data_IF_575242352364
#
_entry.id   IF_575242352364
#
_cell.length_a   1.000
_cell.length_b   1.000
_cell.length_c   1.000
_cell.angle_alpha   90.00
_cell.angle_beta   90.00
_cell.angle_gamma   90.00
#
_symmetry.space_group_name_H-M   'P 1'
#
loop_
_entity.id
_entity.type
_entity.pdbx_description
1 polymer ?
#
# COMPACT_ATOMS: atom_id res chain seq x y z
N UNK A 1 -25.73 12.20 12.93
CA UNK A 1 -24.67 12.65 12.35
C UNK A 1 -23.29 12.21 12.97
N UNK A 2 -23.11 12.06 14.74
CA UNK A 2 -22.13 11.97 15.56
C UNK A 2 -20.61 11.09 15.27
N UNK A 3 -21.50 9.65 14.00
CA UNK A 3 -20.07 8.65 14.40
C UNK A 3 -19.21 9.00 12.90
N UNK A 4 -19.92 9.89 11.61
CA UNK A 4 -18.61 10.17 10.73
C UNK A 4 -17.41 11.03 11.56
N UNK A 5 -17.55 11.76 12.34
CA UNK A 5 -16.79 12.87 12.97
C UNK A 5 -15.56 12.17 13.52
N UNK A 6 -15.68 11.15 13.99
CA UNK A 6 -14.40 10.23 14.79
C UNK A 6 -13.57 9.75 13.08
N UNK A 7 -13.86 9.89 12.11
CA UNK A 7 -13.24 9.32 10.84
C UNK A 7 -12.31 10.38 10.35
N UNK A 8 -10.56 9.98 9.80
CA UNK A 8 -9.98 10.70 9.22
C UNK A 8 -10.34 11.85 8.05
N UNK A 9 -9.82 12.73 7.98
CA UNK A 9 -10.14 13.97 7.08
C UNK A 9 -10.52 13.15 5.35
N UNK A 10 -9.80 12.42 4.88
CA UNK A 10 -9.97 12.07 3.68
C UNK A 10 -11.26 10.73 3.80
N UNK A 11 -11.57 10.17 4.98
CA UNK A 11 -12.33 9.22 5.08
C UNK A 11 -14.00 10.03 5.03
N UNK A 12 -13.59 11.50 5.66
CA UNK A 12 -14.76 12.54 5.70
C UNK A 12 -14.96 12.58 4.71
N UNK A 13 -13.71 13.14 3.73
CA UNK A 13 -14.57 13.63 2.21
C UNK A 13 -14.90 12.59 1.41
N UNK A 14 -14.46 11.35 1.41
CA UNK A 14 -14.71 10.39 0.70
C UNK A 14 -16.33 9.99 1.26
N UNK A 15 -16.79 10.05 1.93
CA UNK A 15 -17.85 9.50 2.69
C UNK A 15 -19.32 11.04 2.35
N UNK A 16 -18.91 11.79 2.09
CA UNK A 16 -19.59 13.34 1.80
C UNK A 16 -19.30 12.74 0.37
N UNK A 17 -18.46 12.59 -0.59
CA UNK A 17 -18.66 12.20 -2.17
C UNK A 17 -19.63 11.00 -2.45
N UNK A 18 -19.45 10.03 -1.58
CA UNK A 18 -20.44 8.56 -2.02
C UNK A 18 -21.52 9.26 -1.75
N UNK A 19 -22.38 9.87 -0.59
CA UNK A 19 -23.29 10.08 -0.27
C UNK A 19 -24.10 10.93 -1.02
N UNK A 20 -22.81 12.17 -1.98
CA UNK A 20 -23.31 13.15 -3.41
C UNK A 20 -23.77 12.46 -4.14
N UNK A 21 -22.90 11.66 -4.53
CA UNK A 21 -23.05 10.71 -5.84
C UNK A 21 -24.62 9.62 -5.77
N UNK A 22 -24.72 9.24 -4.75
CA UNK A 22 -25.91 8.45 -4.41
C UNK A 22 -27.11 9.46 -4.50
N UNK A 23 -27.34 10.50 -3.71
CA UNK A 23 -28.33 11.05 -3.74
C UNK A 23 -28.58 11.90 -5.05
N UNK A 24 -27.69 12.40 -5.97
CA UNK A 24 -27.08 12.57 -7.87
C UNK A 24 -28.31 11.49 -8.55
N UNK A 25 -28.44 10.21 -7.84
CA UNK A 25 -28.97 9.30 -8.80
C UNK A 25 -30.28 8.82 -8.55
N UNK A 26 -30.56 8.66 -6.87
CA UNK A 26 -31.22 8.00 -6.19
C UNK A 26 -32.61 9.22 -5.67
N UNK A 27 -32.16 10.28 -5.79
CA UNK A 27 -32.81 11.50 -5.38
C UNK A 27 -32.50 11.53 -3.84
N UNK A 28 -33.13 12.80 -2.76
CA UNK A 28 -33.24 12.79 -1.86
C UNK A 28 -34.58 12.12 -1.53
N UNK A 29 -34.53 11.29 -0.43
CA UNK A 29 -35.72 10.63 -0.29
C UNK A 29 -35.58 10.44 1.57
N UNK A 30 -36.31 10.53 1.99
CA UNK A 30 -37.18 9.81 3.90
C UNK A 30 -36.79 8.61 4.28
N UNK A 31 -37.37 7.47 3.20
CA UNK A 31 -37.14 6.40 3.07
C UNK A 31 -37.00 5.82 1.29
N UNK A 32 -36.51 5.12 1.42
CA UNK A 32 -35.43 4.36 0.10
C UNK A 32 -36.15 2.65 0.03
N UNK A 33 -36.68 2.55 -0.89
CA UNK A 33 -37.21 1.08 -1.28
C UNK A 33 -35.66 -0.05 -2.06
N UNK A 34 -36.14 -1.11 -2.05
CA UNK A 34 -35.21 -2.11 -2.63
C UNK A 34 -35.17 -1.80 -4.07
N UNK A 35 -36.02 -1.14 -4.31
CA UNK A 35 -36.52 -0.62 -6.21
C UNK A 35 -35.50 0.64 -6.51
N UNK A 36 -35.85 1.34 -5.68
CA UNK A 36 -34.88 2.49 -5.49
C UNK A 36 -33.55 2.53 -5.48
N UNK A 37 -32.87 1.51 -4.83
CA UNK A 37 -31.91 0.97 -4.48
C UNK A 37 -30.89 0.29 -5.69
N UNK A 38 -31.50 -0.46 -6.50
CA UNK A 38 -31.97 -1.40 -7.54
C UNK A 38 -31.76 -0.29 -8.91
N UNK A 39 -31.95 0.85 -8.90
CA UNK A 39 -32.52 1.39 -9.88
C UNK A 39 -30.95 2.44 -9.60
N UNK A 40 -30.46 2.45 -8.73
CA UNK A 40 -29.24 3.39 -8.08
C UNK A 40 -27.89 2.72 -8.87
N UNK A 41 -27.90 1.58 -8.31
CA UNK A 41 -26.85 0.46 -8.87
C UNK A 41 -26.57 0.52 -9.79
N UNK A 42 -27.97 -0.02 -11.31
CA UNK A 42 -27.31 0.05 -12.33
C UNK A 42 -27.03 1.35 -12.93
N UNK A 43 -27.89 2.49 -12.32
CA UNK A 43 -27.03 4.04 -12.96
C UNK A 43 -25.84 4.05 -12.79
N UNK A 44 -24.87 3.55 -11.36
CA UNK A 44 -23.69 3.45 -11.39
C UNK A 44 -22.90 2.93 -11.62
N UNK A 45 -23.25 1.59 -11.87
CA UNK A 45 -22.74 0.83 -12.99
C UNK A 45 -21.97 1.42 -14.39
N UNK A 46 -23.09 1.91 -14.78
CA UNK A 46 -22.63 2.54 -16.00
C UNK A 46 -21.92 3.44 -15.85
N UNK A 47 -21.01 4.29 -14.86
CA UNK A 47 -20.26 4.96 -14.52
C UNK A 47 -18.91 4.39 -13.82
N UNK A 48 -19.16 3.56 -13.24
CA UNK A 48 -18.02 3.33 -11.95
C UNK A 48 -18.08 1.61 -12.12
N UNK A 49 -16.76 1.65 -11.39
CA UNK A 49 -16.31 0.09 -11.25
C UNK A 49 -17.21 -0.73 -10.13
N UNK A 50 -17.40 -1.59 -10.09
CA UNK A 50 -18.17 -2.82 -9.16
C UNK A 50 -17.81 -2.44 -7.51
N UNK A 51 -16.22 -2.21 -7.45
CA UNK A 51 -15.92 -1.97 -6.13
C UNK A 51 -16.17 -0.41 -5.84
N UNK A 52 -16.36 -0.04 -6.87
CA UNK A 52 -16.64 1.71 -6.32
C UNK A 52 -18.06 1.52 -6.08
N UNK A 53 -18.91 1.14 -6.85
CA UNK A 53 -19.95 1.24 -6.38
C UNK A 53 -20.81 0.54 -5.03
N UNK A 54 -20.42 -0.46 -5.17
CA UNK A 54 -20.03 -1.14 -3.47
C UNK A 54 -19.86 -0.68 -2.33
N UNK A 55 -18.75 0.13 -2.70
CA UNK A 55 -18.04 1.24 -1.36
C UNK A 55 -18.76 2.77 -1.30
N UNK A 56 -19.69 2.94 -2.40
CA UNK A 56 -20.26 4.05 -1.86
C UNK A 56 -22.04 3.12 -1.09
N UNK A 57 -22.42 2.26 -1.58
CA UNK A 57 -23.57 1.78 -0.94
C UNK A 57 -23.24 1.46 0.59
N UNK A 58 -21.92 0.65 0.79
CA UNK A 58 -21.68 0.93 2.28
C UNK A 58 -21.84 1.78 2.53
N UNK A 59 -21.21 3.19 2.28
CA UNK A 59 -21.36 4.15 3.28
C UNK A 59 -22.79 4.90 3.26
N UNK A 60 -23.54 4.80 2.41
CA UNK A 60 -24.37 5.06 1.83
C UNK A 60 -25.77 4.24 3.13
N UNK A 61 -25.28 3.09 3.26
CA UNK A 61 -26.16 1.81 4.20
C UNK A 61 -25.95 2.44 5.32
N UNK A 62 -24.79 2.93 5.82
CA UNK A 62 -24.59 3.56 7.18
C UNK A 62 -24.74 4.48 7.46
N UNK A 63 -25.06 5.71 6.92
CA UNK A 63 -25.51 7.11 6.99
C UNK A 63 -26.52 7.90 6.28
N UNK A 64 -27.36 6.95 5.39
CA UNK A 64 -28.72 7.65 4.87
C UNK A 64 -29.73 7.23 5.83
N UNK A 65 -30.53 7.88 6.62
CA UNK A 65 -31.54 7.38 7.40
C UNK A 65 -32.63 6.36 6.39
N UNK A 66 -33.63 5.91 6.44
CA UNK A 66 -34.27 5.13 5.47
C UNK A 66 -34.19 3.96 4.76
N UNK A 67 -32.94 3.98 5.19
CA UNK A 67 -32.09 2.82 4.27
C UNK A 67 -32.74 0.90 4.45
N UNK A 68 -32.89 0.22 3.42
CA UNK A 68 -33.81 -0.99 3.65
C UNK A 68 -33.29 -1.91 4.50
N UNK A 69 -33.43 -2.34 5.57
CA UNK A 69 -33.03 -3.10 6.26
C UNK A 69 -32.76 -4.49 5.96
N UNK A 70 -33.48 -5.53 5.05
CA UNK A 70 -33.11 -6.68 4.22
C UNK A 70 -32.53 -6.35 2.80
N UNK A 71 -31.70 -5.70 2.25
CA UNK A 71 -31.44 -5.45 1.42
C UNK A 71 -30.43 -6.67 0.83
N UNK A 72 -30.90 -7.58 0.10
CA UNK A 72 -29.39 -8.76 -0.32
C UNK A 72 -29.69 -8.16 -1.87
N UNK A 73 -28.62 -7.54 -1.83
CA UNK A 73 -28.03 -7.36 -3.21
C UNK A 73 -26.53 -8.16 -3.35
N UNK A 74 -25.92 -8.66 -4.32
CA UNK A 74 -24.65 -9.15 -4.36
C UNK A 74 -24.28 -8.38 -5.84
N UNK A 75 -23.25 -7.73 -5.17
CA UNK A 75 -22.24 -6.39 -6.20
C UNK A 75 -21.62 -7.75 -7.27
N UNK A 76 -21.54 -7.77 -8.57
CA UNK A 76 -20.31 -8.25 -9.10
C UNK A 76 -18.79 -7.67 -8.95
N UNK A 77 -18.30 -9.15 -8.50
CA UNK A 77 -16.79 -8.88 -8.41
C UNK A 77 -16.30 -8.71 -9.78
N UNK A 78 -15.87 -7.93 -9.89
CA UNK A 78 -14.90 -7.72 -10.97
C UNK A 78 -13.14 -8.31 -10.93
N UNK A 79 -13.22 -9.41 -11.92
CA UNK A 79 -11.58 -9.77 -11.49
C UNK A 79 -10.87 -8.82 -12.01
N UNK A 80 -10.39 -8.38 -10.44
CA UNK A 80 -9.04 -7.06 -10.75
C UNK A 80 -7.74 -8.02 -11.09
N UNK A 81 -7.39 -8.21 -12.54
CA UNK A 81 -6.38 -8.36 -12.66
C UNK A 81 -5.56 -7.02 -12.20
N UNK A 82 -4.47 -7.57 -10.66
CA UNK A 82 -3.71 -6.65 -10.23
C UNK A 82 -2.58 -6.31 -11.44
N UNK A 83 -2.08 -5.69 -12.29
CA UNK A 83 -1.01 -5.14 -12.48
C UNK A 83 -0.04 -4.75 -11.88
N UNK A 84 1.16 -6.35 -11.79
CA UNK A 84 2.20 -6.06 -11.04
C UNK A 84 2.86 -6.07 -11.92
N UNK A 85 4.09 -5.17 -11.35
CA UNK A 85 5.34 -4.76 -11.72
C UNK A 85 6.33 -5.84 -11.78
N UNK A 86 6.95 -6.28 -12.74
CA UNK A 86 7.31 -7.46 -12.73
C UNK A 86 9.09 -7.22 -12.31
N UNK A 87 9.71 -8.24 -11.65
CA UNK A 87 11.04 -7.90 -10.99
C UNK A 87 11.97 -7.20 -12.36
N UNK A 88 12.13 -7.92 -12.85
CA UNK A 88 12.60 -6.98 -14.66
C UNK A 88 12.51 -5.34 -14.06
N UNK A 89 11.48 -4.66 -14.04
CA UNK A 89 10.83 -3.42 -14.48
C UNK A 89 11.80 -2.63 -12.95
N UNK A 90 11.25 -3.19 -11.84
CA UNK A 90 12.20 -3.00 -10.57
C UNK A 90 13.07 -2.82 -10.70
N UNK A 91 14.09 -3.87 -10.89
CA UNK A 91 15.59 -3.99 -11.49
C UNK A 91 16.14 -2.46 -12.22
N UNK A 92 15.43 -2.38 -13.35
CA UNK A 92 15.86 -1.10 -13.84
C UNK A 92 15.72 0.32 -13.33
N UNK A 93 14.22 0.07 -12.71
CA UNK A 93 14.01 1.16 -11.57
C UNK A 93 15.26 1.61 -10.14
N UNK A 94 15.51 0.68 -9.74
CA UNK A 94 16.79 0.62 -8.49
C UNK A 94 17.76 0.74 -9.61
N UNK A 95 18.62 -0.02 -10.57
CA UNK A 95 19.72 0.86 -11.49
C UNK A 95 19.69 2.44 -11.83
N UNK A 96 18.30 2.73 -12.45
CA UNK A 96 17.85 4.58 -12.28
C UNK A 96 18.75 5.50 -11.16
N UNK A 97 18.40 4.88 -10.03
CA UNK A 97 18.29 5.51 -8.81
C UNK A 97 19.78 5.20 -8.00
N UNK A 98 20.15 3.93 -7.85
CA UNK A 98 21.15 3.65 -7.14
C UNK A 98 22.45 4.66 -7.24
N UNK A 99 22.96 5.11 -8.03
CA UNK A 99 24.35 5.88 -8.39
C UNK A 99 24.00 7.11 -7.35
N UNK A 100 24.52 7.93 -8.17
CA UNK A 100 24.71 9.75 -7.61
C UNK A 100 23.23 10.09 -8.09
N UNK A 101 22.36 9.77 -8.21
CA UNK A 101 20.92 10.15 -8.42
C UNK A 101 20.55 10.91 -7.27
N UNK A 102 19.09 11.47 -7.18
CA UNK A 102 18.65 11.95 -6.01
C UNK A 102 18.35 11.17 -5.18
N UNK A 103 19.28 11.42 -4.14
CA UNK A 103 19.03 10.96 -3.21
C UNK A 103 17.64 10.30 -2.30
N UNK A 104 16.50 11.84 -2.78
CA UNK A 104 15.14 11.32 -2.66
C UNK A 104 14.52 9.77 -2.90
N UNK A 105 14.65 10.06 -4.18
CA UNK A 105 14.55 8.60 -5.28
C UNK A 105 14.98 7.80 -4.80
N UNK A 106 16.55 7.83 -4.63
CA UNK A 106 17.30 6.50 -3.95
C UNK A 106 17.00 5.85 -2.52
N UNK A 107 16.29 6.95 -2.13
CA UNK A 107 16.11 6.72 -0.16
C UNK A 107 14.67 5.79 -0.53
N UNK A 108 13.37 6.28 -0.88
CA UNK A 108 12.11 5.77 -1.30
C UNK A 108 12.25 4.44 -1.68
N UNK A 109 13.03 4.48 -3.09
CA UNK A 109 13.47 3.25 -3.99
C UNK A 109 13.91 1.88 -2.97
N UNK A 110 15.38 2.58 -2.28
CA UNK A 110 15.59 1.55 -1.44
C UNK A 110 14.92 0.70 0.05
N UNK A 111 14.18 1.54 0.71
CA UNK A 111 13.13 1.44 1.61
C UNK A 111 12.00 0.22 0.99
N UNK A 112 11.87 0.94 0.08
CA UNK A 112 10.35 0.22 -0.48
C UNK A 112 10.91 -1.29 -1.29
N UNK A 113 11.99 -1.49 -1.80
CA UNK A 113 12.33 -2.78 -2.53
C UNK A 113 12.99 -3.33 -1.40
N UNK A 114 14.16 -2.87 -0.26
CA UNK A 114 13.91 -3.94 1.11
C UNK A 114 13.44 -4.06 1.64
N UNK A 115 12.89 -3.37 2.66
CA UNK A 115 11.68 -3.63 3.27
C UNK A 115 9.79 -3.91 3.10
N UNK A 116 9.73 -3.33 1.54
CA UNK A 116 8.36 -3.20 1.21
C UNK A 116 7.25 -2.64 2.19
N UNK A 117 7.70 -1.65 2.12
CA UNK A 117 6.63 -0.52 2.92
C UNK A 117 5.64 -0.02 1.78
N UNK A 118 4.24 0.24 2.33
CA UNK A 118 3.13 0.53 2.27
C UNK A 118 3.65 2.08 1.77
N UNK A 119 2.57 2.71 0.55
CA UNK A 119 3.34 4.15 0.24
C UNK A 119 2.47 4.98 1.40
N UNK A 120 1.95 4.46 2.19
CA UNK A 120 1.83 5.26 3.41
C UNK A 120 2.80 5.44 4.36
N UNK A 121 3.07 4.30 4.68
CA UNK A 121 4.61 3.87 5.83
C UNK A 121 5.67 4.85 5.31
N UNK A 122 5.94 4.11 3.64
CA UNK A 122 6.92 5.31 3.16
C UNK A 122 6.44 6.89 3.25
N UNK A 123 5.42 7.32 3.05
CA UNK A 123 4.93 8.37 2.96
C UNK A 123 5.38 8.86 4.93
N UNK A 124 5.48 8.62 5.72
CA UNK A 124 5.73 8.78 7.14
C UNK A 124 6.78 8.37 7.83
N UNK A 125 8.02 7.74 6.87
CA UNK A 125 9.22 7.81 7.18
C UNK A 125 10.21 9.07 7.70
N UNK A 126 10.77 8.81 9.18
CA UNK A 126 11.83 9.76 9.40
C UNK A 126 12.98 9.39 9.46
N UNK A 127 13.55 10.70 9.01
CA UNK A 127 15.31 10.15 9.41
C UNK A 127 15.84 9.71 10.43
N UNK A 128 15.06 9.75 11.68
CA UNK A 128 15.51 8.67 12.95
C UNK A 128 15.18 7.56 13.29
N UNK A 129 14.31 7.03 12.76
CA UNK A 129 13.71 5.84 11.98
C UNK A 129 14.88 5.18 11.23
N UNK A 130 16.35 5.49 10.83
CA UNK A 130 17.37 5.13 9.93
C UNK A 130 18.68 5.50 11.30
N UNK A 131 19.06 4.49 11.75
CA UNK A 131 19.95 4.16 13.17
C UNK A 131 21.15 3.51 11.97
N UNK A 132 21.96 4.58 11.93
CA UNK A 132 23.18 3.44 11.14
C UNK A 132 24.67 3.36 11.55
N UNK A 133 24.75 3.82 13.17
CA UNK A 133 25.23 3.60 13.84
C UNK A 133 24.99 1.93 14.46
N UNK A 134 23.75 1.73 14.65
CA UNK A 134 23.02 0.28 15.25
C UNK A 134 22.81 -0.83 14.16
N UNK A 135 23.24 -0.27 12.88
CA UNK A 135 22.33 -1.28 11.78
C UNK A 135 20.61 -1.63 11.34
N UNK A 136 20.07 -0.61 12.08
CA UNK A 136 18.29 -0.97 12.11
C UNK A 136 18.10 0.15 11.70
N UNK A 137 16.78 0.19 10.90
CA UNK A 137 15.90 0.76 10.51
C UNK A 137 14.14 0.32 11.21
N UNK A 138 13.91 1.46 11.24
CA UNK A 138 12.55 1.35 12.49
C UNK A 138 11.21 1.39 11.64
N UNK A 139 10.44 0.26 10.95
CA UNK A 139 9.22 0.58 9.98
C UNK A 139 8.13 0.31 10.98
N UNK A 140 7.77 2.27 10.90
CA UNK A 140 6.46 2.10 11.53
C UNK A 140 5.53 2.11 10.92
N UNK A 141 4.48 1.23 10.94
CA UNK A 141 2.88 0.81 10.31
C UNK A 141 1.98 1.71 10.94
N UNK A 142 1.41 1.88 9.87
CA UNK A 142 -0.10 2.78 9.66
C UNK A 142 -1.11 1.30 9.80
N UNK A 143 -2.33 1.56 9.99
CA UNK A 143 -3.87 0.72 10.11
C UNK A 143 -3.60 -0.56 10.48
N UNK A 144 -2.37 -0.39 11.67
CA UNK A 144 -2.81 -1.75 12.57
C UNK A 144 -1.92 -3.05 11.85
N UNK A 145 -0.82 -2.22 11.00
CA UNK A 145 0.50 -3.46 10.91
C UNK A 145 0.97 -3.56 11.91
N UNK A 146 2.37 -4.75 12.42
CA UNK A 146 3.05 -4.97 13.04
C UNK A 146 4.63 -3.76 13.05
N UNK A 147 4.61 -2.88 13.93
CA UNK A 147 6.30 -2.05 13.85
C UNK A 147 7.05 -2.86 14.12
N UNK A 148 8.16 -2.89 13.86
CA UNK A 148 9.00 -3.32 13.78
C UNK A 148 10.74 -2.91 13.35
N UNK A 149 11.49 -3.04 14.28
CA UNK A 149 13.24 -3.07 13.95
C UNK A 149 13.64 -3.91 12.68
N UNK A 150 13.83 -3.65 11.84
CA UNK A 150 14.36 -4.15 10.68
C UNK A 150 16.23 -4.16 11.09
N UNK A 151 17.12 -5.20 10.55
CA UNK A 151 18.54 -4.81 9.72
C UNK A 151 18.66 -4.29 9.38
N UNK A 152 19.69 -3.42 9.13
CA UNK A 152 20.18 -2.83 7.51
C UNK A 152 21.47 -3.57 7.33
N UNK A 153 21.12 -4.70 6.00
CA UNK A 153 22.33 -5.63 5.53
C UNK A 153 23.68 -4.50 5.10
N UNK A 154 25.14 -4.93 5.56
CA UNK A 154 26.15 -4.09 5.88
C UNK A 154 26.32 -4.11 4.57
N UNK A 155 26.15 -4.73 3.44
CA UNK A 155 26.76 -4.90 2.08
C UNK A 155 26.16 -3.73 1.57
N UNK A 156 25.17 -3.18 1.84
CA UNK A 156 23.96 -2.19 1.31
C UNK A 156 24.10 -0.44 2.45
N UNK A 157 24.59 -0.99 3.44
CA UNK A 157 24.55 0.21 4.39
C UNK A 157 24.84 1.39 3.73
N UNK A 158 26.15 1.50 2.94
CA UNK A 158 26.38 2.97 2.31
C UNK A 158 25.14 3.38 1.61
N UNK A 159 23.66 2.96 1.28
CA UNK A 159 23.15 3.53 0.61
C UNK A 159 22.13 4.16 1.47
N UNK A 160 22.29 4.22 2.66
CA UNK A 160 21.30 4.62 3.59
C UNK A 160 22.15 6.29 3.73
N UNK A 161 23.41 6.52 3.31
CA UNK A 161 24.09 7.54 4.13
C UNK A 161 23.60 8.62 2.96
N UNK A 162 23.95 10.04 3.39
CA UNK A 162 23.18 11.02 2.76
C UNK A 162 21.87 10.98 2.19
N UNK A 163 21.04 10.26 2.36
CA UNK A 163 19.63 10.15 2.12
C UNK A 163 18.63 11.18 2.61
N UNK A 164 17.90 11.69 1.63
CA UNK A 164 16.65 12.61 1.79
C UNK A 164 15.55 12.49 2.15
N UNK A 165 14.92 11.72 3.10
CA UNK A 165 13.80 11.03 3.07
C UNK A 165 13.29 11.92 4.66
N UNK A 166 12.16 12.46 4.40
CA UNK A 166 11.48 13.07 5.21
C UNK A 166 10.21 12.69 5.26
N UNK A 167 9.18 12.92 6.15
CA UNK A 167 7.59 12.72 6.16
C UNK A 167 6.59 13.64 4.65
N UNK A 168 6.61 13.02 3.86
CA UNK A 168 5.69 13.56 2.82
C UNK A 168 4.29 13.15 2.47
N UNK A 169 3.92 14.46 1.74
CA UNK A 169 2.24 13.88 1.20
C UNK A 169 2.50 12.61 -0.01
N UNK A 170 1.09 11.34 0.05
CA UNK A 170 1.10 10.33 -1.02
C UNK A 170 0.73 10.66 -1.98
N UNK A 171 0.58 11.91 -2.21
CA UNK A 171 0.87 12.55 -3.70
C UNK A 171 2.16 12.73 -4.34
N UNK A 172 2.83 13.10 -3.42
CA UNK A 172 3.93 13.40 -3.75
C UNK A 172 5.08 12.82 -4.40
N UNK A 173 4.71 11.30 -3.38
CA UNK A 173 5.63 10.33 -3.22
C UNK A 173 5.09 9.28 -4.54
N UNK A 174 3.64 9.25 -5.40
CA UNK A 174 2.67 8.77 -6.66
C UNK A 174 3.90 9.75 -7.43
N UNK A 175 3.90 10.81 -7.39
CA UNK A 175 4.71 11.65 -8.37
C UNK A 175 6.44 11.37 -8.11
N UNK A 176 6.73 10.70 -7.42
CA UNK A 176 8.28 10.24 -7.30
C UNK A 176 8.19 8.73 -8.15
N UNK A 177 6.99 7.82 -7.76
CA UNK A 177 7.47 7.21 -8.13
C UNK A 177 7.28 6.74 -9.73
N UNK A 178 6.29 7.67 -10.83
CA UNK A 178 6.36 7.85 -11.66
C UNK A 178 7.64 8.50 -12.52
N UNK A 179 8.45 9.54 -11.47
CA UNK A 179 9.46 9.59 -12.23
C UNK A 179 10.82 9.11 -12.38
N UNK A 180 10.63 8.25 -11.35
CA UNK A 180 11.67 7.00 -11.04
C UNK A 180 11.19 6.15 -12.35
N UNK A 181 10.16 6.03 -12.81
CA UNK A 181 9.73 5.06 -13.95
C UNK A 181 9.77 5.58 -15.57
N UNK A 182 9.82 6.75 -15.50
CA UNK A 182 10.27 7.83 -16.44
C UNK A 182 11.94 7.33 -16.67
N UNK A 183 12.39 7.90 -15.59
CA UNK A 183 13.95 7.58 -15.38
C UNK A 183 14.55 6.24 -15.98
N UNK A 184 13.99 4.92 -15.95
CA UNK A 184 14.25 4.23 -15.77
C UNK A 184 13.14 3.26 -17.66
N UNK A 185 12.84 4.76 -17.88
CA UNK A 185 12.49 3.94 -19.48
C UNK A 185 11.09 3.41 -19.48
N UNK A 186 10.27 3.06 -18.75
CA UNK A 186 9.19 2.23 -17.99
C UNK A 186 8.23 3.20 -18.22
N UNK A 187 7.06 2.93 -19.27
CA UNK A 187 6.04 3.66 -19.21
C UNK A 187 5.03 3.19 -17.94
N UNK A 188 4.48 4.13 -17.49
CA UNK A 188 3.34 4.31 -16.54
C UNK A 188 2.40 3.80 -16.79
N UNK A 189 2.10 2.40 -16.16
CA UNK A 189 0.90 1.48 -16.22
C UNK A 189 -0.35 1.73 -15.45
N UNK A 190 -1.19 2.27 -15.80
CA UNK A 190 -2.93 2.33 -14.71
C UNK A 190 -2.58 1.47 -13.07
N UNK A 191 -2.86 2.28 -12.68
CA UNK A 191 -2.66 1.12 -11.19
C UNK A 191 -1.51 0.69 -10.23
N UNK A 192 -0.44 0.88 -11.15
CA UNK A 192 1.12 1.08 -11.05
C UNK A 192 1.29 1.92 -10.06
N UNK A 193 2.08 1.32 -8.82
CA UNK A 193 2.92 2.53 -7.40
C UNK A 193 3.66 1.39 -6.46
N UNK A 194 4.11 2.17 -5.63
CA UNK A 194 4.66 1.69 -4.23
C UNK A 194 4.35 0.26 -3.91
N UNK A 195 2.69 0.11 -3.98
CA UNK A 195 2.31 -0.90 -3.55
C UNK A 195 2.90 -2.23 -4.71
N UNK A 196 2.85 -2.09 -5.54
CA UNK A 196 3.48 -3.21 -7.10
C UNK A 196 5.13 -2.93 -6.43
N UNK A 197 5.60 -2.36 -6.05
CA UNK A 197 7.11 -2.50 -5.61
C UNK A 197 7.04 -3.87 -4.36
N UNK A 198 5.95 -3.56 -3.56
CA UNK A 198 5.68 -4.36 -2.15
C UNK A 198 5.07 -6.31 -2.90
N UNK A 199 4.05 -5.85 -3.48
CA UNK A 199 3.73 -7.28 -4.07
C UNK A 199 5.02 -8.26 -5.07
N UNK A 200 5.50 -7.60 -5.97
CA UNK A 200 7.15 -7.92 -6.53
C UNK A 200 8.09 -8.79 -5.72
N UNK A 201 8.46 -7.54 -4.43
CA UNK A 201 8.95 -8.17 -3.10
C UNK A 201 8.56 -9.65 -2.64
N UNK A 202 7.29 -9.62 -2.79
CA UNK A 202 6.27 -10.61 -2.18
C UNK A 202 6.54 -11.86 -2.86
N UNK A 203 5.74 -12.06 -4.34
CA UNK A 203 6.26 -12.73 -5.25
C UNK A 203 7.50 -13.03 -5.09
N UNK A 204 8.51 -12.53 -4.84
CA UNK A 204 10.13 -12.99 -5.69
C UNK A 204 10.50 -13.67 -3.92
N UNK A 205 9.60 -13.50 -3.01
CA UNK A 205 10.52 -13.77 -1.85
C UNK A 205 9.84 -15.37 -2.05
N UNK A 206 8.55 -15.23 -2.16
CA UNK A 206 7.72 -16.78 -2.37
C UNK A 206 8.74 -17.90 -3.33
N UNK A 207 9.23 -17.08 -4.75
CA UNK A 207 9.83 -17.72 -5.94
C UNK A 207 11.16 -18.28 -5.51
N UNK A 208 11.61 -17.52 -4.32
CA UNK A 208 13.13 -17.80 -3.88
C UNK A 208 12.69 -18.96 -2.74
N UNK A 209 11.53 -19.44 -2.61
CA UNK A 209 11.62 -20.68 -1.31
C UNK A 209 11.65 -19.83 -0.08
N UNK A 210 10.93 -18.63 -0.02
CA UNK A 210 10.73 -18.27 1.33
C UNK A 210 9.52 -18.66 2.41
N UNK A 211 9.88 -19.11 3.48
CA UNK A 211 8.60 -19.87 4.20
C UNK A 211 7.49 -18.46 4.66
N UNK A 212 6.14 -18.75 4.60
CA UNK A 212 5.19 -18.02 4.67
C UNK A 212 5.31 -17.32 5.93
N UNK A 213 5.42 -17.64 6.82
CA UNK A 213 5.06 -16.84 8.00
C UNK A 213 6.74 -16.37 8.17
N UNK A 214 7.45 -16.16 8.28
CA UNK A 214 9.00 -15.38 7.53
C UNK A 214 8.53 -14.55 6.34
N UNK A 215 8.14 -14.57 6.06
CA UNK A 215 7.52 -13.43 4.46
C UNK A 215 6.55 -12.93 5.58
N UNK A 216 5.69 -13.35 5.56
CA UNK A 216 4.50 -12.38 6.65
C UNK A 216 4.83 -11.09 7.88
N UNK A 217 6.01 -11.99 8.07
CA UNK A 217 6.60 -11.23 9.10
C UNK A 217 7.52 -10.16 9.18
N UNK A 218 8.51 -10.14 7.89
CA UNK A 218 9.34 -9.47 7.55
C UNK A 218 8.39 -8.73 6.97
N UNK A 219 7.23 -8.59 5.92
CA UNK A 219 6.91 -7.76 5.08
C UNK A 219 5.53 -6.48 5.98
N UNK A 220 5.57 -7.45 7.61
CA UNK A 220 4.42 -6.86 8.33
C UNK A 220 2.99 -6.91 8.06
N UNK A 221 2.79 -8.25 7.85
CA UNK A 221 1.25 -8.08 7.03
C UNK A 221 0.87 -8.40 8.65
N UNK A 222 -0.48 -8.04 8.84
CA UNK A 222 -1.42 -8.21 9.91
C UNK A 222 -1.82 -9.75 10.23
N UNK A 223 -1.42 -10.24 11.51
CA UNK A 223 -1.55 -11.57 11.80
C UNK A 223 -3.20 -11.48 12.45
N UNK A 224 -4.08 -12.69 11.91
CA UNK A 224 -5.28 -12.72 12.40
C UNK A 224 -5.54 -14.07 13.14
N UNK A 225 -4.16 -14.83 13.45
CA UNK A 225 -3.61 -15.91 14.70
C UNK A 225 -3.40 -15.43 16.02
N UNK A 226 -3.86 -16.23 17.10
CA UNK A 226 -3.07 -15.42 18.44
C UNK A 226 -1.86 -15.99 18.82
N UNK A 227 -1.62 -17.42 17.93
CA UNK A 227 -0.11 -17.83 18.17
C UNK A 227 1.03 -17.20 17.32
N UNK A 228 0.46 -16.65 16.18
CA UNK A 228 1.77 -16.00 15.44
C UNK A 228 2.09 -14.35 16.62
N UNK A 229 1.64 -14.04 17.07
CA UNK A 229 1.95 -12.51 18.05
C UNK A 229 2.90 -13.03 19.30
N UNK A 230 3.15 -14.64 19.25
CA UNK A 230 4.31 -14.29 20.47
C UNK A 230 5.15 -14.93 19.49
N UNK A 231 5.26 -15.09 18.91
CA UNK A 231 6.62 -15.88 17.85
C UNK A 231 7.27 -14.06 17.24
N UNK A 232 7.96 -13.58 17.51
CA UNK A 232 8.67 -12.35 17.04
C UNK A 232 9.89 -12.54 16.72
N UNK A 233 10.47 -13.42 15.68
CA UNK A 233 11.74 -13.65 15.10
C UNK A 233 12.61 -12.41 14.49
N UNK A 234 12.49 -11.19 15.28
CA UNK A 234 12.77 -10.14 14.74
C UNK A 234 13.82 -10.32 13.82
N UNK A 235 15.29 -10.38 14.30
CA UNK A 235 16.54 -10.17 13.59
C UNK A 235 17.03 -11.51 12.91
N UNK A 236 16.30 -12.56 13.46
CA UNK A 236 16.68 -14.21 12.67
C UNK A 236 16.19 -13.73 11.27
N UNK A 237 14.88 -13.52 11.42
CA UNK A 237 13.48 -13.16 10.07
C UNK A 237 14.56 -12.80 8.88
N UNK A 238 14.99 -11.31 9.17
CA UNK A 238 15.61 -10.60 8.51
C UNK A 238 17.40 -11.16 7.64
N UNK A 239 17.75 -11.96 8.56
CA UNK A 239 19.14 -12.18 8.02
C UNK A 239 18.45 -13.73 7.06
N UNK A 240 17.56 -14.51 7.12
CA UNK A 240 17.23 -15.76 6.33
C UNK A 240 16.79 -15.17 5.36
N UNK A 241 15.44 -13.88 5.73
CA UNK A 241 14.97 -13.21 4.33
C UNK A 241 16.69 -12.36 3.52
N UNK A 242 16.91 -11.84 3.53
CA UNK A 242 18.17 -11.27 3.23
C UNK A 242 19.18 -12.55 2.62
N UNK A 243 18.83 -13.80 2.74
CA UNK A 243 19.70 -15.18 1.94
C UNK A 243 19.31 -14.82 0.78
N UNK A 244 17.49 -14.84 0.74
CA UNK A 244 16.79 -15.06 -0.35
C UNK A 244 16.22 -13.63 -1.21
N UNK A 245 16.81 -12.46 -0.87
CA UNK A 245 16.39 -11.37 -0.90
C UNK A 245 15.85 -11.19 -2.61
N UNK A 246 15.05 -10.90 -3.55
CA UNK A 246 14.82 -10.77 -4.77
C UNK A 246 16.17 -9.85 -5.22
N UNK A 247 15.82 -8.40 -4.29
CA UNK A 247 16.54 -6.99 -4.93
C UNK A 247 17.58 -6.88 -4.24
N UNK A 248 18.25 -7.23 -2.75
CA UNK A 248 19.22 -7.28 -2.25
C UNK A 248 20.77 -7.36 -3.17
N UNK A 249 20.90 -8.23 -3.79
CA UNK A 249 22.05 -7.97 -4.58
C UNK A 249 22.24 -7.29 -6.06
N UNK A 250 20.90 -6.70 -6.11
CA UNK A 250 21.25 -5.27 -7.08
C UNK A 250 21.68 -3.81 -6.45
N UNK A 251 21.04 -3.77 -4.99
CA UNK A 251 21.77 -2.67 -4.45
C UNK A 251 23.45 -2.80 -3.77
N UNK A 252 23.63 -4.06 -4.11
CA UNK A 252 25.18 -4.25 -3.72
C UNK A 252 25.85 -3.78 -4.63
N UNK A 253 27.07 -3.35 -4.32
CA UNK A 253 28.19 -2.64 -5.24
C UNK A 253 28.93 -3.86 -5.83
N UNK A 254 29.25 -3.81 -7.53
CA UNK A 254 29.76 -5.18 -7.95
C UNK A 254 31.50 -4.70 -7.61
#
# INVERSE_FOLDING_TARGET
>A
MPVVERQSKDVKQRYRWAIKVFRAVAGVKDEYTDDDIRRAIEKLECRYKPSSVNSIFKVCRTYIPGWPKDLSYKFSSADVTKVIAGIGDIAKMIYAVKGDGDAMYRGYMLLSTLYGLRCSELAAVKPEDIRLDQNIFFARTLKGGVQREHLIPESVKHHFSGLSIFPQSRQLLTAIYKMIEAKAGIEHRQGAGWHAIRHALATGLAENGADPTMAKNFLRWKDTGMYENYIMFTYRTDRVIFDIHPFLSLWEDK
#
